data_IF_673447829273
#
_entry.id   IF_673447829273
#
_cell.length_a   1.000
_cell.length_b   1.000
_cell.length_c   1.000
_cell.angle_alpha   90.00
_cell.angle_beta   90.00
_cell.angle_gamma   90.00
#
_symmetry.space_group_name_H-M   'P 1'
#
loop_
_entity.id
_entity.type
_entity.pdbx_description
1 polymer ?
#
# COMPACT_ATOMS: atom_id res chain seq x y z
N UNK A 1 46.89 65.62 -5.26
CA UNK A 1 46.23 66.52 -4.91
C UNK A 1 45.17 65.80 -3.83
N UNK A 2 45.82 65.47 -2.90
CA UNK A 2 45.62 66.18 -1.31
C UNK A 2 44.29 66.79 -0.81
N UNK A 3 43.74 66.46 0.08
CA UNK A 3 43.48 66.78 1.79
C UNK A 3 42.55 65.79 2.71
N UNK A 4 43.18 65.01 3.30
CA UNK A 4 42.65 65.34 4.93
C UNK A 4 41.73 65.34 5.58
N UNK A 5 41.73 64.09 6.00
CA UNK A 5 41.46 64.10 7.99
C UNK A 5 40.66 65.13 8.42
N UNK A 6 39.71 64.36 9.79
CA UNK A 6 39.37 64.91 10.69
C UNK A 6 38.14 64.02 10.95
N UNK A 7 38.19 63.08 12.44
CA UNK A 7 38.54 63.28 13.31
C UNK A 7 37.39 63.48 14.32
N UNK A 8 37.24 62.74 15.29
CA UNK A 8 35.69 63.34 16.38
C UNK A 8 35.73 62.01 17.15
N UNK A 9 36.27 61.78 18.29
CA UNK A 9 35.80 60.85 19.28
C UNK A 9 34.95 61.56 20.31
N UNK A 10 33.85 60.78 20.22
CA UNK A 10 33.19 61.32 22.01
C UNK A 10 32.47 59.77 22.60
N UNK A 11 32.55 59.07 23.55
CA UNK A 11 32.22 59.07 24.99
C UNK A 11 30.92 57.99 24.91
N UNK A 12 31.41 57.08 25.50
CA UNK A 12 30.84 56.06 26.75
C UNK A 12 29.68 56.24 27.69
N UNK A 13 28.55 55.98 27.29
CA UNK A 13 27.28 55.81 28.40
C UNK A 13 27.06 54.34 28.47
N UNK A 14 27.35 53.74 29.57
CA UNK A 14 27.19 52.59 30.31
C UNK A 14 25.86 53.17 30.76
N UNK A 15 24.57 52.51 30.16
CA UNK A 15 23.48 52.43 30.94
C UNK A 15 23.13 50.77 31.28
N UNK A 16 23.47 50.35 32.30
CA UNK A 16 22.92 49.05 32.33
C UNK A 16 20.99 48.92 32.80
N UNK A 17 20.79 48.35 32.35
CA UNK A 17 19.35 48.02 32.31
C UNK A 17 19.61 46.73 33.14
N UNK A 18 19.19 46.16 34.15
CA UNK A 18 18.41 45.08 34.44
C UNK A 18 17.34 44.62 33.59
N UNK A 19 17.24 43.22 32.53
CA UNK A 19 16.32 42.55 31.93
C UNK A 19 16.20 41.52 32.23
N UNK A 20 14.70 40.98 32.82
CA UNK A 20 14.38 40.06 33.06
C UNK A 20 14.76 38.72 32.39
N UNK A 21 15.53 37.59 32.62
CA UNK A 21 15.93 36.15 31.87
C UNK A 21 14.20 35.79 31.86
N UNK A 22 13.84 36.02 30.08
CA UNK A 22 12.78 34.98 29.70
C UNK A 22 13.30 33.63 29.32
N UNK A 23 12.87 32.43 29.76
CA UNK A 23 12.86 31.18 29.30
C UNK A 23 13.11 31.49 28.03
N UNK A 24 13.90 30.80 27.04
CA UNK A 24 14.24 30.98 25.68
C UNK A 24 12.76 29.87 25.15
N UNK A 25 11.92 30.38 24.46
CA UNK A 25 10.74 29.53 24.02
C UNK A 25 11.78 28.57 22.88
N UNK A 26 11.24 27.43 23.50
CA UNK A 26 12.06 26.21 22.45
C UNK A 26 10.93 26.10 21.25
N UNK A 27 11.72 26.67 20.40
CA UNK A 27 10.71 26.13 18.94
C UNK A 27 10.58 24.88 18.72
N UNK A 28 9.26 24.59 18.19
CA UNK A 28 9.27 22.98 17.89
C UNK A 28 10.02 22.99 16.56
N UNK A 29 10.65 22.15 15.99
CA UNK A 29 10.93 22.07 14.54
C UNK A 29 9.83 22.21 13.97
N UNK A 30 9.82 22.77 12.74
CA UNK A 30 9.23 23.27 12.09
C UNK A 30 9.00 21.63 10.49
N UNK A 31 8.36 20.81 11.13
CA UNK A 31 8.36 19.97 10.33
C UNK A 31 9.03 20.11 8.77
N UNK A 32 9.50 20.16 8.40
CA UNK A 32 10.15 20.29 6.58
C UNK A 32 9.05 19.25 6.26
N UNK A 33 9.08 19.76 5.32
CA UNK A 33 7.68 18.80 4.40
C UNK A 33 8.60 18.43 3.77
N UNK A 34 10.12 17.08 3.85
CA UNK A 34 10.27 16.28 3.23
C UNK A 34 9.65 15.36 2.05
N UNK A 35 9.51 15.15 1.15
CA UNK A 35 8.85 14.72 0.09
C UNK A 35 9.75 13.23 0.72
N UNK A 36 8.55 11.80 0.11
CA UNK A 36 8.83 10.62 0.32
C UNK A 36 10.52 10.31 -0.64
N UNK A 37 11.28 9.83 -0.05
CA UNK A 37 12.66 9.58 -0.96
C UNK A 37 12.06 8.78 -2.20
N UNK A 38 13.00 8.86 -3.33
CA UNK A 38 12.36 8.26 -4.59
C UNK A 38 13.02 6.54 -4.57
N UNK A 39 11.92 5.40 -4.90
CA UNK A 39 12.06 4.26 -5.25
C UNK A 39 12.33 3.99 -3.23
N UNK A 40 11.41 4.03 -2.59
CA UNK A 40 11.29 3.19 -1.04
C UNK A 40 10.08 2.02 -1.70
N UNK A 41 9.92 1.18 -1.05
CA UNK A 41 9.19 0.33 -0.49
C UNK A 41 8.54 0.32 1.19
N UNK A 42 7.31 0.93 1.20
CA UNK A 42 7.34 0.15 2.92
C UNK A 42 5.44 -0.35 2.42
N UNK A 43 5.77 -1.37 3.04
CA UNK A 43 4.68 -2.89 3.14
C UNK A 43 4.07 -2.84 4.62
N UNK A 44 2.91 -2.52 4.45
CA UNK A 44 2.25 -2.50 6.19
C UNK A 44 1.64 -4.48 5.93
N UNK A 45 1.79 -4.77 7.13
CA UNK A 45 1.17 -6.56 7.54
C UNK A 45 0.38 -6.64 8.04
N UNK A 46 -0.88 -6.75 7.58
CA UNK A 46 -2.31 -6.56 8.27
C UNK A 46 -3.34 -8.59 8.67
N UNK A 47 -3.98 -7.92 9.55
CA UNK A 47 -5.20 -9.41 9.50
C UNK A 47 -6.51 -8.56 8.53
N UNK A 48 -6.25 -9.68 7.83
CA UNK A 48 -7.56 -9.15 6.76
C UNK A 48 -9.26 -9.08 8.30
N UNK A 49 -9.95 -8.19 7.60
CA UNK A 49 -11.18 -8.14 8.08
C UNK A 49 -11.31 -7.51 9.10
N UNK A 50 -10.76 -6.50 9.54
CA UNK A 50 -10.72 -5.67 10.52
C UNK A 50 -10.93 -4.16 10.78
N UNK A 51 -12.20 -4.16 10.43
CA UNK A 51 -12.51 -2.38 10.66
C UNK A 51 -11.11 -1.44 10.98
N UNK A 52 -10.82 -1.37 12.05
CA UNK A 52 -9.72 -0.30 12.74
C UNK A 52 -8.35 -0.96 12.06
N UNK A 53 -7.98 -2.17 11.46
CA UNK A 53 -6.59 -1.71 10.62
C UNK A 53 -6.99 -1.29 9.50
N UNK A 54 -8.09 -1.49 8.15
CA UNK A 54 -7.91 -0.26 7.50
C UNK A 54 -8.84 0.62 7.11
N UNK A 55 -9.44 0.95 8.45
CA UNK A 55 -9.23 2.67 8.97
C UNK A 55 -7.64 3.49 8.74
N UNK A 56 -6.48 2.46 9.87
CA UNK A 56 -5.60 3.24 9.86
C UNK A 56 -4.63 2.78 8.45
N UNK A 57 -4.93 1.83 7.84
CA UNK A 57 -3.78 1.58 6.31
C UNK A 57 -4.63 2.99 5.53
N UNK A 58 -5.81 3.68 5.61
CA UNK A 58 -6.49 4.54 5.12
C UNK A 58 -5.54 5.99 5.44
N UNK A 59 -5.26 5.91 6.58
CA UNK A 59 -5.15 6.99 7.29
C UNK A 59 -3.72 6.79 6.78
N UNK A 60 -2.82 6.01 6.96
CA UNK A 60 -1.34 5.81 6.26
C UNK A 60 -1.12 6.36 5.05
N UNK A 61 -2.37 5.74 4.25
CA UNK A 61 -2.39 5.84 2.41
C UNK A 61 -2.30 7.06 2.64
N UNK A 62 -3.43 7.69 3.28
CA UNK A 62 -3.56 9.92 2.75
C UNK A 62 -2.53 10.25 3.31
N UNK A 63 -1.52 9.92 4.54
CA UNK A 63 -0.64 10.40 4.63
C UNK A 63 0.76 10.61 3.28
N UNK A 64 1.03 9.44 2.69
CA UNK A 64 2.09 8.99 1.70
C UNK A 64 1.38 9.68 0.57
N UNK A 65 0.40 9.46 -0.01
CA UNK A 65 -0.36 10.32 -0.92
C UNK A 65 -0.16 11.88 -0.98
N UNK A 66 -0.33 12.48 0.41
CA UNK A 66 -0.35 13.37 0.86
C UNK A 66 1.24 14.10 0.52
N UNK A 67 2.21 13.24 0.74
CA UNK A 67 3.59 13.54 0.05
C UNK A 67 4.03 12.99 -0.72
N UNK A 68 3.17 12.81 -1.80
CA UNK A 68 3.10 12.65 -3.11
C UNK A 68 3.13 11.49 -3.98
N UNK A 69 3.21 10.57 -3.21
CA UNK A 69 2.83 8.83 -3.49
C UNK A 69 1.25 8.93 -4.23
N UNK A 70 1.85 7.79 -5.32
CA UNK A 70 0.72 7.67 -6.19
C UNK A 70 0.12 6.06 -6.37
N UNK A 71 1.29 5.05 -5.80
CA UNK A 71 0.96 3.64 -6.44
C UNK A 71 1.06 3.04 -5.03
N UNK A 72 -0.12 2.26 -5.14
CA UNK A 72 -0.70 1.67 -3.63
C UNK A 72 -1.02 -0.12 -4.41
N UNK A 73 0.16 -1.19 -3.88
CA UNK A 73 0.34 -2.29 -4.12
C UNK A 73 -0.82 -3.00 -2.96
N UNK A 74 -1.16 -4.05 -3.35
CA UNK A 74 -2.03 -4.87 -2.85
C UNK A 74 -2.25 -6.36 -2.91
N UNK A 75 -2.64 -7.26 -1.86
CA UNK A 75 -2.42 -8.31 -1.81
C UNK A 75 -3.56 -9.35 -2.80
N UNK A 76 -4.04 -8.44 -4.06
CA UNK A 76 -4.70 -8.93 -5.16
C UNK A 76 -4.04 -9.10 -6.16
N UNK A 77 -5.23 -9.46 -7.21
CA UNK A 77 -4.49 -10.29 -8.72
C UNK A 77 -4.89 -8.98 -9.54
N UNK A 78 -3.82 -9.42 -10.23
CA UNK A 78 -3.47 -7.95 -11.57
C UNK A 78 -4.75 -7.46 -12.04
N UNK A 79 -5.68 -8.54 -12.70
CA UNK A 79 -7.02 -7.86 -13.01
C UNK A 79 -8.16 -7.54 -11.71
N UNK A 80 -7.93 -7.72 -10.65
CA UNK A 80 -8.51 -6.87 -9.51
C UNK A 80 -8.33 -5.47 -9.44
N UNK A 81 -6.54 -5.32 -9.93
CA UNK A 81 -6.33 -3.95 -9.37
C UNK A 81 -6.88 -2.70 -10.54
N UNK A 82 -6.92 -3.58 -11.92
CA UNK A 82 -7.13 -2.52 -13.35
C UNK A 82 -8.49 -2.99 -12.91
N UNK A 83 -9.93 -3.57 -12.36
CA UNK A 83 -10.64 -3.07 -11.98
C UNK A 83 -11.28 -2.36 -11.54
N UNK A 84 -10.46 -2.04 -10.13
CA UNK A 84 -10.42 -0.91 -8.77
C UNK A 84 -9.61 0.55 -9.62
N UNK A 85 -8.77 0.44 -10.87
CA UNK A 85 -8.04 1.15 -11.62
C UNK A 85 -9.48 2.14 -12.13
N UNK A 86 -10.14 1.44 -12.79
CA UNK A 86 -11.36 1.63 -13.95
C UNK A 86 -12.57 2.12 -13.11
N UNK A 87 -12.32 1.71 -12.03
CA UNK A 87 -13.28 2.31 -10.95
C UNK A 87 -13.29 3.70 -10.17
N UNK A 88 -12.31 3.73 -9.94
CA UNK A 88 -11.45 5.63 -9.73
C UNK A 88 -11.93 6.15 -10.36
N UNK A 89 -12.00 5.91 -11.47
CA UNK A 89 -12.23 6.91 -12.54
C UNK A 89 -14.25 7.26 -13.16
N UNK A 90 -14.23 6.08 -12.66
CA UNK A 90 -15.79 6.04 -12.65
C UNK A 90 -16.78 7.25 -11.77
N UNK A 91 -17.92 7.32 -12.27
CA UNK A 91 -18.72 8.07 -11.68
C UNK A 91 -19.44 7.68 -10.84
N UNK A 92 -20.04 5.73 -10.60
CA UNK A 92 -20.24 5.27 -9.61
C UNK A 92 -19.41 4.46 -8.66
N UNK A 93 -20.48 3.40 -8.11
CA UNK A 93 -19.82 1.73 -7.35
C UNK A 93 -19.98 0.75 -8.24
N UNK A 94 -20.83 0.73 -9.17
CA UNK A 94 -20.82 -0.68 -9.62
C UNK A 94 -19.81 -1.24 -9.98
N UNK A 95 -18.55 -0.82 -9.98
CA UNK A 95 -17.60 -1.92 -10.63
C UNK A 95 -17.34 -2.57 -9.44
N UNK A 96 -16.92 -1.66 -8.33
CA UNK A 96 -16.36 -1.73 -7.01
C UNK A 96 -17.64 -3.36 -5.88
N UNK A 97 -19.07 -2.29 -6.40
CA UNK A 97 -19.89 -3.49 -5.97
C UNK A 97 -19.68 -4.83 -6.15
N UNK A 98 -19.46 -4.71 -7.83
CA UNK A 98 -19.69 -6.29 -8.54
C UNK A 98 -18.07 -6.74 -8.04
N UNK A 99 -16.88 -6.48 -7.76
CA UNK A 99 -15.80 -6.93 -7.06
C UNK A 99 -15.77 -7.63 -6.07
N UNK A 100 -16.72 -6.64 -4.77
CA UNK A 100 -17.68 -6.80 -3.57
C UNK A 100 -17.94 -8.20 -3.35
N UNK A 101 -19.06 -8.50 -4.70
CA UNK A 101 -19.86 -9.81 -5.11
C UNK A 101 -18.74 -11.03 -5.12
N UNK A 102 -17.68 -10.50 -6.15
CA UNK A 102 -16.95 -11.48 -6.60
C UNK A 102 -15.87 -12.06 -5.02
N UNK A 103 -16.03 -11.30 -3.96
CA UNK A 103 -14.90 -11.60 -2.65
C UNK A 103 -16.36 -12.51 -1.70
N UNK A 104 -17.26 -12.29 -1.93
CA UNK A 104 -18.50 -13.37 -0.95
C UNK A 104 -17.50 -14.39 -0.70
N UNK A 105 -17.28 -14.56 0.30
CA UNK A 105 -16.98 -15.94 1.23
C UNK A 105 -15.31 -15.94 1.53
N UNK A 106 -14.46 -14.76 1.11
CA UNK A 106 -12.88 -14.36 1.44
C UNK A 106 -13.28 -13.41 2.18
N UNK A 107 -11.87 -13.20 3.07
CA UNK A 107 -11.70 -12.19 3.54
C UNK A 107 -11.66 -10.41 3.41
N UNK A 108 -12.39 -10.39 1.82
CA UNK A 108 -12.26 -9.02 1.15
C UNK A 108 -13.47 -8.87 0.92
N UNK A 109 -15.04 -10.07 1.66
CA UNK A 109 -15.99 -9.70 2.09
C UNK A 109 -16.77 -8.56 2.56
N UNK A 110 -15.84 -8.10 3.86
CA UNK A 110 -16.56 -7.70 4.68
C UNK A 110 -16.97 -5.94 4.05
N UNK A 111 -17.89 -5.17 5.30
CA UNK A 111 -17.92 -3.89 4.83
C UNK A 111 -16.55 -2.93 4.50
N UNK A 112 -15.54 -3.40 6.14
CA UNK A 112 -14.57 -2.09 5.87
C UNK A 112 -13.79 -2.07 4.50
N UNK A 113 -13.86 -3.47 4.16
CA UNK A 113 -12.84 -3.51 2.75
C UNK A 113 -13.60 -1.95 1.32
N UNK A 114 -15.36 -2.34 1.54
CA UNK A 114 -15.89 -1.54 0.49
C UNK A 114 -15.79 0.18 1.15
N UNK A 115 -15.55 0.41 2.83
CA UNK A 115 -15.54 1.76 3.03
C UNK A 115 -14.03 2.08 2.94
N UNK A 116 -12.56 1.11 2.71
CA UNK A 116 -11.56 1.42 2.57
C UNK A 116 -11.45 2.20 1.40
N UNK A 117 -11.95 1.32 0.40
CA UNK A 117 -11.96 1.69 -1.34
C UNK A 117 -12.40 3.19 -1.64
N UNK A 118 -13.71 3.14 -1.15
CA UNK A 118 -14.50 4.32 -0.65
C UNK A 118 -13.21 5.79 -0.15
N UNK A 119 -12.97 5.62 1.04
CA UNK A 119 -12.29 6.34 1.54
C UNK A 119 -10.87 7.08 0.55
N UNK A 120 -10.05 5.90 0.00
CA UNK A 120 -9.48 5.90 -0.62
C UNK A 120 -9.49 7.07 -2.41
N UNK A 121 -10.62 6.74 -2.89
CA UNK A 121 -11.18 7.37 -4.21
C UNK A 121 -11.61 8.76 -3.91
N UNK A 122 -12.36 8.80 -2.45
CA UNK A 122 -12.58 10.54 -2.11
C UNK A 122 -11.62 10.69 -1.45
N UNK A 123 -10.36 10.38 -0.73
CA UNK A 123 -9.55 11.53 -0.23
C UNK A 123 -7.84 11.36 -1.11
N UNK A 124 -8.40 10.06 -1.93
CA UNK A 124 -6.87 10.13 -3.09
C UNK A 124 -7.27 9.59 -4.48
N UNK A 125 -7.50 10.73 -4.60
CA UNK A 125 -8.65 10.09 -6.29
C UNK A 125 -7.45 9.97 -7.25
N UNK A 126 -5.94 10.46 -7.08
CA UNK A 126 -5.21 9.72 -8.57
C UNK A 126 -3.95 8.46 -7.77
N UNK A 127 -4.60 8.18 -6.81
CA UNK A 127 -4.13 6.39 -6.60
C UNK A 127 -4.48 5.36 -7.67
N UNK A 128 -3.20 4.75 -8.12
CA UNK A 128 -3.31 3.85 -8.87
C UNK A 128 -2.75 2.52 -7.99
N UNK A 129 -3.89 1.43 -7.86
CA UNK A 129 -3.43 -0.08 -7.59
C UNK A 129 -3.24 -0.68 -8.59
N UNK A 130 -1.67 -1.45 -7.73
CA UNK A 130 -1.02 -2.68 -8.17
C UNK A 130 -1.43 -4.43 -7.49
N UNK A 131 -2.29 -4.82 -8.33
CA UNK A 131 -2.53 -6.32 -7.77
C UNK A 131 -0.82 -7.27 -8.16
N UNK A 132 -0.71 -7.58 -6.91
CA UNK A 132 0.58 -8.64 -7.07
C UNK A 132 0.41 -10.18 -6.50
N UNK A 133 -0.23 -10.45 -6.19
CA UNK A 133 -1.11 -12.03 -6.19
C UNK A 133 -1.66 -12.98 -7.03
N UNK A 134 -1.30 -14.06 -6.53
CA UNK A 134 -2.26 -15.16 -7.90
C UNK A 134 -3.38 -14.99 -8.15
N UNK A 135 -3.67 -15.30 -9.50
CA UNK A 135 -5.36 -15.15 -9.36
C UNK A 135 -6.10 -15.28 -8.78
N UNK A 136 -6.80 -15.12 -7.85
CA UNK A 136 -7.70 -15.49 -7.54
C UNK A 136 -9.26 -14.90 -8.01
N UNK A 137 -10.27 -15.69 -8.09
CA UNK A 137 -11.42 -15.42 -8.59
C UNK A 137 -10.85 -15.40 -10.27
N UNK A 138 -9.92 -16.77 -10.64
CA UNK A 138 -9.44 -16.21 -11.53
C UNK A 138 -10.67 -16.26 -12.91
N UNK A 139 -11.72 -17.18 -12.87
CA UNK A 139 -12.97 -17.60 -13.58
C UNK A 139 -14.04 -17.03 -13.24
N UNK A 140 -14.57 -15.97 -12.71
CA UNK A 140 -15.02 -15.09 -12.65
C UNK A 140 -14.52 -13.90 -12.47
N UNK A 141 -13.44 -13.29 -11.37
CA UNK A 141 -13.57 -11.47 -11.89
C UNK A 141 -12.37 -11.12 -12.87
N UNK A 142 -11.41 -12.59 -13.06
CA UNK A 142 -9.85 -12.54 -14.04
C UNK A 142 -11.00 -12.94 -15.68
N UNK A 143 -11.92 -13.72 -15.70
CA UNK A 143 -12.47 -14.22 -16.94
C UNK A 143 -13.24 -12.49 -17.95
N UNK A 144 -14.30 -11.88 -16.34
CA UNK A 144 -14.92 -10.77 -16.96
C UNK A 144 -13.74 -9.97 -17.47
N UNK A 145 -12.83 -9.59 -16.44
CA UNK A 145 -11.57 -8.30 -17.19
C UNK A 145 -11.23 -8.75 -18.29
N UNK A 146 -10.90 -10.43 -18.59
CA UNK A 146 -10.17 -10.44 -20.33
C UNK A 146 -11.49 -10.27 -20.76
N UNK A 147 -12.80 -10.82 -21.11
CA UNK A 147 -13.99 -10.57 -21.66
C UNK A 147 -14.11 -8.75 -21.72
N UNK A 148 -14.05 -8.00 -21.10
CA UNK A 148 -13.59 -6.53 -21.49
C UNK A 148 -12.87 -5.77 -22.52
N UNK A 149 -11.08 -6.47 -22.20
CA UNK A 149 -10.11 -6.15 -23.02
C UNK A 149 -10.59 -6.43 -23.82
N UNK A 150 -11.26 -7.69 -24.61
CA UNK A 150 -11.72 -8.51 -25.94
C UNK A 150 -12.65 -7.38 -26.52
N UNK A 151 -13.58 -7.07 -25.82
CA UNK A 151 -14.99 -6.21 -25.88
C UNK A 151 -14.15 -4.61 -26.53
N UNK A 152 -12.99 -4.26 -25.67
CA UNK A 152 -13.06 -3.22 -26.30
C UNK A 152 -11.26 -3.21 -27.28
N UNK A 153 -11.37 -4.81 -27.92
CA UNK A 153 -10.29 -4.89 -29.03
C UNK A 153 -8.58 -4.02 -28.16
N UNK A 154 -8.07 -4.51 -27.21
CA UNK A 154 -7.45 -4.91 -26.52
C UNK A 154 -6.60 -5.78 -26.38
N UNK A 155 -7.07 -6.70 -27.23
CA UNK A 155 -6.10 -7.93 -27.48
C UNK A 155 -4.14 -8.21 -27.29
N UNK A 156 -3.69 -6.33 -28.15
CA UNK A 156 -2.61 -6.94 -28.52
C UNK A 156 -1.36 -6.11 -27.32
N UNK A 157 -2.57 -5.89 -26.36
CA UNK A 157 -1.53 -4.75 -24.66
C UNK A 157 -0.88 -5.89 -24.01
N UNK A 158 -0.28 -5.30 -22.97
CA UNK A 158 0.86 -5.11 -22.30
C UNK A 158 -0.48 -6.18 -21.11
N UNK A 159 -1.75 -4.92 -20.59
CA UNK A 159 -2.54 -5.39 -19.78
C UNK A 159 -2.97 -7.03 -20.53
N UNK A 160 -3.47 -7.16 -21.61
CA UNK A 160 -4.30 -8.40 -21.17
C UNK A 160 -3.58 -9.39 -21.97
N UNK A 161 -2.23 -9.49 -21.54
CA UNK A 161 -1.17 -10.61 -21.82
C UNK A 161 -0.80 -10.64 -19.80
N UNK A 162 -0.64 -9.81 -19.32
CA UNK A 162 -0.86 -9.88 -17.83
C UNK A 162 -1.85 -10.65 -17.14
N UNK A 163 -3.28 -10.06 -17.96
CA UNK A 163 -4.64 -10.39 -17.62
C UNK A 163 -4.04 -12.36 -17.33
N UNK A 164 -3.67 -12.95 -18.57
CA UNK A 164 -3.66 -14.07 -19.21
C UNK A 164 -2.98 -14.90 -18.40
N UNK A 165 -2.11 -13.97 -17.61
CA UNK A 165 -0.85 -14.39 -16.71
C UNK A 165 -1.35 -14.72 -15.32
N UNK A 166 -2.18 -13.76 -15.10
CA UNK A 166 -2.66 -13.67 -13.36
C UNK A 166 -3.87 -14.67 -13.81
N UNK A 167 -4.62 -15.18 -14.10
CA UNK A 167 -5.35 -16.70 -14.55
C UNK A 167 -4.97 -17.31 -14.71
N UNK A 168 -3.92 -17.66 -15.01
CA UNK A 168 -2.86 -19.32 -15.61
C UNK A 168 -2.02 -19.28 -14.09
N UNK A 169 -1.49 -18.21 -13.65
CA UNK A 169 -1.15 -18.52 -12.01
C UNK A 169 -1.88 -18.94 -11.08
N UNK A 170 -3.37 -18.25 -11.30
CA UNK A 170 -4.58 -18.89 -10.35
C UNK A 170 -5.07 -20.47 -10.49
N UNK A 171 -4.64 -20.38 -11.71
CA UNK A 171 -5.17 -22.11 -12.17
C UNK A 171 -4.39 -22.96 -11.51
N UNK A 172 -2.74 -22.54 -11.82
CA UNK A 172 -1.85 -22.86 -10.96
C UNK A 172 -1.88 -23.40 -9.84
N UNK A 173 -1.92 -22.26 -9.00
CA UNK A 173 -1.60 -22.25 -7.64
C UNK A 173 -3.00 -23.19 -6.88
N UNK A 174 -4.29 -22.91 -7.94
CA UNK A 174 -5.42 -23.55 -6.94
C UNK A 174 -5.71 -25.23 -7.42
N UNK A 175 -4.50 -25.45 -8.50
CA UNK A 175 -4.76 -26.90 -9.39
C UNK A 175 -3.78 -27.64 -7.88
N UNK A 176 -2.62 -26.90 -7.51
CA UNK A 176 -1.40 -27.60 -6.61
C UNK A 176 -1.42 -27.77 -4.72
N UNK A 177 -2.35 -26.30 -4.71
CA UNK A 177 -2.42 -25.49 -3.24
C UNK A 177 -1.01 -25.18 -2.61
N UNK A 178 -0.48 -24.94 -3.84
CA UNK A 178 1.47 -24.73 -3.37
C UNK A 178 1.35 -23.02 -3.18
N UNK A 179 1.98 -23.14 -1.72
CA UNK A 179 2.00 -21.75 -1.13
C UNK A 179 3.11 -21.30 -1.27
N UNK A 180 4.20 -21.94 -1.75
CA UNK A 180 6.07 -22.03 -1.77
C UNK A 180 5.71 -21.39 -3.26
N UNK A 181 4.95 -21.51 -4.55
CA UNK A 181 4.72 -20.84 -5.70
C UNK A 181 4.00 -19.82 -5.40
N UNK A 182 2.73 -19.73 -4.60
CA UNK A 182 2.09 -18.24 -4.32
C UNK A 182 2.78 -17.30 -3.80
N UNK A 183 3.77 -17.38 -2.79
CA UNK A 183 4.78 -16.48 -2.18
C UNK A 183 6.04 -15.86 -3.19
N UNK A 184 6.36 -16.96 -3.61
CA UNK A 184 7.64 -16.35 -5.25
C UNK A 184 6.69 -15.68 -6.59
N UNK A 185 5.53 -16.09 -6.80
CA UNK A 185 5.13 -15.47 -7.55
C UNK A 185 4.66 -13.94 -6.81
N UNK A 186 4.07 -13.71 -5.86
CA UNK A 186 3.73 -12.92 -5.46
C UNK A 186 4.75 -11.66 -5.55
N UNK A 187 5.66 -11.97 -5.12
CA UNK A 187 7.29 -11.33 -5.46
C UNK A 187 7.59 -11.19 -6.50
N UNK A 188 7.40 -12.09 -7.53
CA UNK A 188 7.82 -11.94 -8.90
C UNK A 188 6.88 -10.50 -9.61
N UNK A 189 5.88 -10.64 -9.39
CA UNK A 189 4.73 -9.72 -9.59
C UNK A 189 4.94 -8.56 -9.21
N UNK A 190 5.15 -8.09 -7.36
CA UNK A 190 5.77 -7.05 -7.01
C UNK A 190 6.74 -6.64 -8.01
N UNK A 191 7.93 -7.09 -8.34
CA UNK A 191 8.78 -6.50 -8.71
C UNK A 191 8.76 -6.33 -9.91
N UNK A 192 8.08 -6.69 -10.74
CA UNK A 192 7.60 -6.60 -12.23
C UNK A 192 7.38 -4.89 -11.97
N UNK A 193 6.01 -4.78 -11.30
CA UNK A 193 5.02 -3.67 -11.31
C UNK A 193 6.20 -2.79 -10.72
N UNK A 194 7.03 -2.64 -9.91
CA UNK A 194 7.78 -1.98 -8.96
C UNK A 194 8.67 -1.30 -10.30
N UNK A 195 9.37 -2.20 -10.66
CA UNK A 195 10.44 -1.92 -11.89
C UNK A 195 10.12 -1.12 -12.76
N UNK A 196 8.64 -0.84 -13.57
CA UNK A 196 8.47 -0.40 -14.32
C UNK A 196 8.00 0.93 -13.35
N UNK A 197 7.84 1.41 -12.73
CA UNK A 197 8.04 2.91 -12.34
C UNK A 197 8.70 3.61 -12.00
N UNK A 198 10.16 3.50 -12.48
CA UNK A 198 11.02 4.48 -12.92
C UNK A 198 11.50 5.00 -11.98
N UNK A 199 11.86 4.38 -10.32
CA UNK A 199 11.88 4.88 -9.51
C UNK A 199 11.18 5.60 -8.53
N UNK A 200 9.40 5.53 -8.83
CA UNK A 200 8.50 5.72 -7.67
C UNK A 200 8.68 5.16 -6.49
N UNK A 201 8.27 5.64 -5.41
CA UNK A 201 7.79 5.31 -4.52
C UNK A 201 6.19 4.96 -3.69
N UNK A 202 6.56 3.27 -3.20
CA UNK A 202 5.10 2.72 -3.23
C UNK A 202 5.10 2.55 -1.79
N UNK A 203 3.57 2.59 -1.37
CA UNK A 203 3.20 1.59 -0.49
C UNK A 203 2.48 0.41 -0.55
N UNK A 204 2.55 -0.52 0.08
CA UNK A 204 1.98 -1.85 -0.07
C UNK A 204 1.07 -2.49 0.52
N UNK A 205 -0.22 -3.44 1.11
CA UNK A 205 -0.70 -3.77 1.85
C UNK A 205 -0.93 -5.60 1.81
N UNK A 206 -0.35 -6.17 2.70
CA UNK A 206 -0.53 -7.65 2.58
C UNK A 206 -1.06 -8.04 4.00
N UNK A 207 -0.83 -9.48 4.29
CA UNK A 207 -1.20 -10.25 4.75
C UNK A 207 0.31 -10.16 5.75
N UNK A 208 0.08 -10.23 7.41
CA UNK A 208 1.14 -10.20 8.23
C UNK A 208 2.46 -11.72 7.86
N UNK A 209 1.66 -12.71 7.24
CA UNK A 209 2.79 -13.72 6.90
C UNK A 209 3.52 -13.84 5.90
N UNK A 210 3.34 -12.00 4.85
CA UNK A 210 3.94 -12.13 4.01
C UNK A 210 5.32 -11.02 3.95
N UNK A 211 5.15 -10.16 5.25
CA UNK A 211 6.17 -9.17 5.46
C UNK A 211 7.52 -9.29 6.21
N UNK A 212 7.66 -10.31 6.68
CA UNK A 212 9.15 -11.24 7.01
C UNK A 212 10.30 -10.62 6.23
N UNK A 213 11.46 -9.77 6.67
CA UNK A 213 12.35 -9.08 6.01
C UNK A 213 13.40 -10.08 6.28
N UNK A 214 13.74 -11.36 7.02
CA UNK A 214 14.65 -12.25 7.35
C UNK A 214 13.89 -13.51 7.60
N UNK A 215 13.02 -13.37 7.45
CA UNK A 215 11.97 -15.10 7.52
C UNK A 215 11.60 -15.99 6.28
N UNK A 216 11.15 -17.07 6.36
CA UNK A 216 10.58 -17.71 5.56
C UNK A 216 8.88 -17.67 5.62
N UNK A 217 7.99 -17.79 4.08
CA UNK A 217 6.96 -17.79 4.06
C UNK A 217 6.25 -18.62 5.20
N UNK A 218 5.43 -17.68 6.28
CA UNK A 218 4.63 -18.78 7.21
C UNK A 218 3.47 -19.74 7.36
N UNK A 219 3.03 -19.75 5.36
CA UNK A 219 2.23 -21.12 5.27
C UNK A 219 2.96 -22.18 4.92
N UNK A 220 4.04 -21.94 3.31
CA UNK A 220 4.83 -22.58 3.24
C UNK A 220 5.76 -23.23 3.86
N UNK A 221 6.88 -22.31 5.14
CA UNK A 221 8.00 -22.96 5.45
C UNK A 221 9.02 -22.97 4.79
N UNK A 222 9.01 -22.50 3.90
CA UNK A 222 10.01 -23.34 2.77
C UNK A 222 11.02 -22.52 2.00
N UNK A 223 10.47 -21.83 1.62
CA UNK A 223 10.81 -20.11 0.59
C UNK A 223 10.68 -18.51 1.79
N UNK A 224 11.58 -18.33 1.35
CA UNK A 224 11.60 -17.05 2.01
C UNK A 224 10.31 -15.88 1.47
N UNK A 225 9.80 -15.35 2.57
CA UNK A 225 8.74 -14.28 2.53
C UNK A 225 8.94 -13.30 1.66
N UNK A 226 7.84 -12.86 0.70
CA UNK A 226 7.60 -11.92 -0.21
C UNK A 226 8.50 -10.63 0.03
N UNK A 227 8.59 -10.04 1.16
CA UNK A 227 9.18 -8.96 1.79
C UNK A 227 11.19 -9.37 2.01
N UNK A 228 11.30 -10.49 2.47
CA UNK A 228 12.25 -10.49 2.48
C UNK A 228 13.28 -10.97 0.90
N UNK A 229 12.75 -11.94 0.13
CA UNK A 229 12.57 -11.50 -1.58
C UNK A 229 13.24 -10.36 -1.91
N UNK A 230 12.27 -9.55 -1.30
CA UNK A 230 12.24 -7.59 -2.45
C UNK A 230 13.49 -7.09 -1.28
N UNK A 231 13.84 -7.49 -0.12
CA UNK A 231 14.80 -7.18 0.30
C UNK A 231 16.34 -7.27 -0.51
N UNK A 232 16.48 -8.94 -0.41
CA UNK A 232 17.18 -8.92 -0.98
C UNK A 232 17.76 -8.43 -2.35
N UNK A 233 16.38 -8.30 -3.41
CA UNK A 233 17.06 -7.77 -4.86
C UNK A 233 17.32 -5.96 -4.02
N UNK A 234 16.46 -5.08 -3.06
CA UNK A 234 16.33 -3.55 -3.32
C UNK A 234 16.74 -3.19 -2.06
N UNK A 235 17.70 -4.04 -1.04
CA UNK A 235 18.33 -3.99 0.05
C UNK A 235 17.36 -2.84 1.31
N UNK A 236 18.42 -1.55 1.42
CA UNK A 236 17.54 -0.68 2.45
C UNK A 236 16.46 0.12 2.12
N UNK A 237 15.96 -0.21 1.07
CA UNK A 237 14.89 0.74 0.39
C UNK A 237 13.48 0.33 0.74
N UNK A 238 13.55 -1.45 1.42
CA UNK A 238 12.42 -2.48 1.76
C UNK A 238 12.15 -1.97 3.01
N UNK A 239 10.73 -1.46 3.55
CA UNK A 239 10.57 -1.23 5.36
C UNK A 239 9.49 -1.93 5.17
N UNK A 240 9.03 -2.70 6.29
CA UNK A 240 7.63 -2.75 6.73
C UNK A 240 7.36 -2.76 8.30
N UNK A 241 6.04 -2.59 8.64
CA UNK A 241 5.24 -2.20 9.70
C UNK A 241 4.23 -3.72 9.79
N UNK A 242 4.49 -4.35 10.93
CA UNK A 242 3.71 -4.99 11.33
C UNK A 242 2.62 -4.65 12.06
N UNK A 243 1.09 -4.20 12.04
CA UNK A 243 0.00 -3.94 11.95
C UNK A 243 -1.10 -4.86 12.70
N UNK A 244 -0.62 -6.30 12.36
CA UNK A 244 -1.59 -7.29 12.90
C UNK A 244 -1.49 -7.24 14.15
N UNK A 245 -1.07 -6.56 15.38
CA UNK A 245 -1.29 -6.41 16.72
C UNK A 245 -2.91 -5.88 17.21
N UNK A 246 -2.91 -4.77 16.17
CA UNK A 246 -4.22 -3.58 16.29
C UNK A 246 -5.60 -4.81 16.18
N UNK A 247 -5.48 -6.04 15.17
CA UNK A 247 -6.57 -7.57 15.32
C UNK A 247 -6.55 -7.92 16.79
N UNK A 248 -5.45 -8.16 17.47
CA UNK A 248 -5.34 -8.54 18.53
C UNK A 248 -6.60 -7.89 19.99
N UNK A 249 -6.71 -6.59 19.51
CA UNK A 249 -7.23 -5.75 20.37
C UNK A 249 -8.60 -5.39 20.55
N UNK A 250 -9.19 -5.93 19.13
CA UNK A 250 -10.56 -6.50 18.74
C UNK A 250 -11.27 -6.91 19.53
N UNK A 251 -11.95 -7.04 20.99
CA UNK A 251 -13.00 -7.97 20.84
C UNK A 251 -13.99 -8.49 19.97
N UNK A 252 -13.68 -9.92 19.62
CA UNK A 252 -14.30 -10.51 18.58
C UNK A 252 -15.96 -10.34 18.40
N UNK A 253 -16.12 -9.35 17.74
CA UNK A 253 -18.40 -9.13 17.03
C UNK A 253 -18.65 -10.29 16.71
N UNK A 254 -19.12 -10.47 17.94
CA UNK A 254 -20.27 -11.35 18.00
C UNK A 254 -20.45 -12.87 16.62
N UNK A 255 -19.48 -14.04 17.20
CA UNK A 255 -19.06 -15.52 17.09
C UNK A 255 -20.86 -15.53 16.80
N UNK A 256 -21.86 -15.41 15.84
CA UNK A 256 -22.81 -16.30 16.00
C UNK A 256 -22.25 -17.69 15.13
N UNK A 257 -22.17 -18.63 16.07
CA UNK A 257 -21.92 -20.41 15.99
C UNK A 257 -23.02 -20.99 14.67
N UNK A 258 -21.83 -20.75 13.96
CA UNK A 258 -22.79 -21.77 12.95
C UNK A 258 -22.32 -23.42 13.22
N UNK A 259 -23.87 -23.51 13.69
CA UNK A 259 -24.08 -25.00 13.87
C UNK A 259 -24.06 -25.64 13.05
N UNK A 260 -22.94 -26.52 12.34
CA UNK A 260 -22.60 -27.39 11.14
C UNK A 260 -24.06 -28.57 11.55
N UNK A 261 -25.05 -28.28 11.41
CA UNK A 261 -25.48 -29.49 11.20
C UNK A 261 -25.02 -30.73 10.55
N UNK A 262 -24.49 -31.59 10.99
CA UNK A 262 -24.52 -32.84 10.40
C UNK A 262 -25.25 -33.92 9.53
N UNK A 263 -25.27 -33.85 8.33
CA UNK A 263 -25.93 -35.42 8.24
C UNK A 263 -25.20 -35.14 6.82
#
# INVERSE_FOLDING_TARGET
>A
MMRQMRGAAAVLALLLLAGCAGKPVQESPVATDEGIPAGQITLYGEIHGIAAIKEYEAERWKECYDRGMRHLFVESPYYTAQWLNLWMDAEGDEILEQLHRDWEGTYASGAETLDFYRTIKEQCPETVFHGTDVGHQYDSTGARYRDYLEEQGLTDTEDYRLTLEAIEQGQTFYRAEDDAYRENTMADNFIREFDALDGESVMGIYGGAHIALDGVDYNSGTVPAMAAQLKERYGDAVHTEDITWMGQSAEPQGTDTLTVAGK
#
